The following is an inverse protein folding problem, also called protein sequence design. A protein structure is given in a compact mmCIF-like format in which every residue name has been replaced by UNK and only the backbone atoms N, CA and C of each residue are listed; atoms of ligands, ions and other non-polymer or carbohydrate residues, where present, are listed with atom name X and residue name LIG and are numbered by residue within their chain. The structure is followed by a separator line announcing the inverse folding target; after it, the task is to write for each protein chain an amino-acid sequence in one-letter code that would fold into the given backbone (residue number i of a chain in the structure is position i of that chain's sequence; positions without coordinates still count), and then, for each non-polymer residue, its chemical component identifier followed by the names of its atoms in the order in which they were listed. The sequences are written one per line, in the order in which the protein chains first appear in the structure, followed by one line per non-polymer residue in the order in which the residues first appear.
data_IF_800425869645
#
_entry.id   IF_800425869645
#
_cell.length_a   1.000
_cell.length_b   1.000
_cell.length_c   1.000
_cell.angle_alpha   90.00
_cell.angle_beta   90.00
_cell.angle_gamma   90.00
#
_symmetry.space_group_name_H-M   'P 1'
#
loop_
_entity.id
_entity.type
_entity.pdbx_description
1 polymer ?
#
# COMPACT_ATOMS: atom_id res chain seq x y z
N UNK A 1 -2.79 -0.37 -11.18
CA UNK A 1 -1.18 0.36 -10.79
C UNK A 1 -0.96 0.03 -9.24
N UNK A 2 -0.04 -0.56 -8.72
CA UNK A 2 0.38 -1.14 -7.14
C UNK A 2 1.76 -0.13 -6.65
N UNK A 3 1.73 1.01 -6.11
CA UNK A 3 2.99 1.52 -5.49
C UNK A 3 3.43 0.19 -4.17
N UNK A 4 2.56 -0.45 -3.51
CA UNK A 4 2.96 -1.33 -2.34
C UNK A 4 2.48 -2.88 -2.53
N UNK A 5 3.48 -3.82 -2.20
CA UNK A 5 3.35 -4.95 -1.94
C UNK A 5 3.50 -5.44 -0.70
N UNK A 6 2.82 -6.97 -0.44
CA UNK A 6 3.28 -7.86 0.69
C UNK A 6 4.62 -8.95 -0.05
N UNK A 7 5.49 -8.87 0.86
CA UNK A 7 6.68 -9.56 0.96
C UNK A 7 6.90 -10.63 2.33
N UNK A 8 6.75 -11.77 2.27
CA UNK A 8 6.64 -12.56 3.53
C UNK A 8 5.83 -11.67 4.72
N UNK A 9 4.66 -11.32 4.40
CA UNK A 9 3.38 -10.80 5.40
C UNK A 9 3.89 -8.99 5.25
N UNK A 10 5.20 -8.40 5.32
CA UNK A 10 5.75 -7.33 4.88
C UNK A 10 5.24 -6.31 3.82
N UNK A 11 5.15 -5.12 4.00
CA UNK A 11 5.51 -3.76 2.91
C UNK A 11 5.99 -3.56 2.57
N UNK A 12 6.15 -3.83 1.44
CA UNK A 12 7.25 -3.21 0.51
C UNK A 12 7.00 -2.02 -0.67
N UNK A 13 8.16 -1.30 -0.60
CA UNK A 13 7.47 -0.53 -1.53
C UNK A 13 8.28 -0.22 -3.26
N UNK A 14 7.91 -0.41 -4.04
CA UNK A 14 7.96 -0.30 -5.13
C UNK A 14 9.56 0.14 -5.50
N UNK A 15 9.90 1.30 -4.66
CA UNK A 15 11.20 1.20 -5.08
C UNK A 15 12.71 0.69 -4.30
N UNK A 16 12.44 0.72 -3.23
CA UNK A 16 13.15 -1.35 -2.87
C UNK A 16 12.95 -2.33 -3.58
N UNK A 17 11.86 -2.82 -3.88
CA UNK A 17 11.91 -3.88 -4.96
C UNK A 17 12.74 -4.07 -5.89
N UNK A 18 12.91 -5.37 -5.97
CA UNK A 18 14.07 -6.17 -7.04
C UNK A 18 13.30 -6.02 -7.84
N UNK A 19 13.47 -6.10 -9.21
CA UNK A 19 13.39 -5.73 -10.58
C UNK A 19 12.40 -7.15 -11.36
N UNK A 20 11.20 -7.53 -11.45
CA UNK A 20 10.26 -8.39 -12.08
C UNK A 20 9.90 -9.34 -11.31
N UNK A 21 9.34 -10.32 -11.08
CA UNK A 21 9.25 -11.56 -10.32
C UNK A 21 10.24 -11.85 -9.45
N UNK A 22 11.39 -11.28 -8.99
CA UNK A 22 12.95 -11.35 -8.09
C UNK A 22 12.09 -11.12 -7.02
N UNK A 23 11.35 -10.33 -6.93
CA UNK A 23 10.63 -9.15 -5.60
C UNK A 23 9.88 -10.47 -5.34
N UNK A 24 9.40 -11.39 -5.90
CA UNK A 24 8.78 -12.37 -4.52
C UNK A 24 7.51 -11.50 -3.85
N UNK A 25 6.49 -10.78 -4.59
CA UNK A 25 5.70 -10.02 -3.87
C UNK A 25 4.17 -10.47 -4.43
N UNK A 26 3.05 -10.22 -3.43
CA UNK A 26 2.15 -10.35 -3.64
C UNK A 26 1.48 -8.88 -3.44
N UNK A 27 -0.27 -8.86 -3.83
CA UNK A 27 -0.97 -8.62 -4.13
C UNK A 27 -1.37 -7.75 -2.77
N UNK A 28 -1.80 -7.29 -2.45
CA UNK A 28 -2.21 -7.01 -0.80
C UNK A 28 -3.90 -7.30 -0.46
N UNK A 29 -4.29 -7.13 -1.79
CA UNK A 29 -5.75 -7.36 -2.06
C UNK A 29 -6.69 -8.75 -2.04
N UNK A 30 -6.07 -9.33 -3.17
CA UNK A 30 -6.35 -10.63 -3.68
C UNK A 30 -5.45 -11.93 -3.21
N UNK A 31 -3.81 -11.56 -2.81
CA UNK A 31 -2.93 -12.30 -2.50
C UNK A 31 -2.20 -12.89 -3.58
N UNK A 32 -2.66 -12.92 -5.06
CA UNK A 32 -1.16 -13.11 -5.85
C UNK A 32 -0.26 -12.52 -6.31
N UNK A 33 0.44 -13.51 -7.61
CA UNK A 33 1.97 -12.66 -7.37
C UNK A 33 1.56 -11.38 -8.66
N UNK A 34 2.39 -10.75 -8.14
CA UNK A 34 2.75 -9.31 -8.95
C UNK A 34 4.26 -9.20 -9.43
N UNK A 35 4.28 -8.66 -10.48
CA UNK A 35 5.87 -8.46 -10.74
C UNK A 35 6.17 -6.63 -10.78
N UNK A 36 7.25 -6.50 -10.36
CA UNK A 36 8.25 -5.17 -10.32
C UNK A 36 8.76 -4.60 -11.45
N UNK A 37 7.69 -3.79 -11.98
CA UNK A 37 7.90 -3.04 -13.41
C UNK A 37 8.30 -1.69 -12.95
N UNK A 38 9.75 -1.83 -13.13
CA UNK A 38 10.81 -0.74 -13.55
C UNK A 38 11.55 -0.11 -14.41
N UNK A 39 11.18 1.13 -15.12
CA UNK A 39 11.93 1.37 -16.27
C UNK A 39 11.90 2.63 -16.41
N UNK A 40 12.56 3.43 -17.11
CA UNK A 40 12.82 4.74 -17.62
C UNK A 40 11.43 5.44 -17.93
N UNK A 41 10.68 4.93 -18.56
CA UNK A 41 9.52 5.61 -19.69
C UNK A 41 8.45 5.49 -18.54
N UNK A 42 7.76 4.94 -17.49
CA UNK A 42 7.38 4.52 -16.51
C UNK A 42 7.17 4.43 -15.41
N UNK A 43 6.14 5.33 -14.47
CA UNK A 43 6.67 5.18 -13.21
C UNK A 43 6.46 4.00 -12.35
N UNK A 44 7.44 3.63 -11.60
CA UNK A 44 7.83 1.87 -10.82
C UNK A 44 6.62 1.85 -10.55
N UNK A 45 6.01 0.23 -10.95
CA UNK A 45 4.68 0.32 -9.84
C UNK A 45 5.16 -1.45 -10.18
N UNK A 46 4.33 -2.08 -9.14
CA UNK A 46 3.95 -3.36 -9.59
C UNK A 46 2.87 -3.58 -10.17
N UNK A 47 2.59 -4.59 -10.74
CA UNK A 47 1.46 -5.18 -11.71
C UNK A 47 1.30 -6.67 -11.21
N UNK A 48 -0.33 -7.28 -11.85
CA UNK A 48 -0.29 -8.83 -11.43
C UNK A 48 0.94 -9.59 -12.78
N UNK A 49 0.92 -10.71 -12.21
CA UNK A 49 1.49 -11.19 -12.89
C UNK A 49 0.64 -12.64 -13.93
N UNK A 50 0.09 -12.55 -15.08
CA UNK A 50 -0.62 -13.43 -15.77
C UNK A 50 -2.11 -13.21 -14.97
N UNK A 51 -2.74 -12.45 -14.84
CA UNK A 51 -4.09 -12.55 -14.43
C UNK A 51 -4.99 -11.32 -14.59
N UNK A 52 -5.90 -11.21 -13.89
CA UNK A 52 -6.82 -9.92 -14.16
C UNK A 52 -6.27 -8.61 -13.43
N UNK A 53 -7.25 -7.95 -13.17
CA UNK A 53 -6.74 -6.58 -12.90
C UNK A 53 -7.58 -6.78 -11.42
N UNK A 54 -6.73 -6.69 -10.74
CA UNK A 54 -7.74 -6.64 -9.03
C UNK A 54 -7.96 -5.22 -8.74
N UNK A 55 -9.32 -5.30 -8.95
CA UNK A 55 -9.85 -3.73 -8.41
C UNK A 55 -9.67 -2.86 -7.70
N UNK A 56 -9.00 -3.47 -6.78
CA UNK A 56 -9.02 -3.48 -5.11
C UNK A 56 -7.56 -3.14 -4.84
N UNK A 57 -6.64 -3.15 -5.97
CA UNK A 57 -5.05 -3.18 -5.60
C UNK A 57 -4.58 -2.19 -5.28
N UNK A 58 -5.34 -1.24 -5.96
CA UNK A 58 -4.57 0.27 -5.44
C UNK A 58 -5.17 0.91 -4.45
N UNK A 59 -6.40 0.64 -4.04
CA UNK A 59 -6.75 0.87 -2.55
C UNK A 59 -5.94 0.62 -1.26
N UNK A 60 -6.44 -1.05 -1.42
CA UNK A 60 -5.26 -2.09 -0.54
C UNK A 60 -3.90 -1.39 -0.53
N UNK A 61 -3.12 -1.12 -1.30
CA UNK A 61 -1.76 -1.32 -1.35
C UNK A 61 -1.61 0.18 -0.41
N UNK A 62 -2.36 1.26 -0.54
CA UNK A 62 -2.34 2.69 -0.35
C UNK A 62 -2.90 2.45 1.59
N UNK A 63 -3.63 1.83 1.78
CA UNK A 63 -4.22 1.14 2.90
C UNK A 63 -3.50 0.31 3.72
N UNK A 64 -2.54 -0.19 3.17
CA UNK A 64 -1.09 -1.17 3.63
C UNK A 64 -0.22 0.27 4.24
N UNK A 65 0.05 0.85 3.11
CA UNK A 65 1.41 1.74 3.63
C UNK A 65 0.84 2.66 4.72
N UNK A 66 -0.25 2.95 4.54
CA UNK A 66 -0.70 4.15 6.07
C UNK A 66 -1.01 3.33 6.63
N UNK A 67 -1.19 2.02 6.79
CA UNK A 67 -1.19 1.82 8.40
C UNK A 67 0.27 1.00 8.70
N UNK A 68 0.93 0.72 7.60
CA UNK A 68 2.62 0.50 8.50
C UNK A 68 3.27 1.74 9.00
N UNK A 69 2.94 2.85 8.28
CA UNK A 69 2.86 4.35 8.93
C UNK A 69 2.89 4.61 10.31
N UNK A 70 1.51 4.34 10.62
CA UNK A 70 0.76 4.61 11.78
C UNK A 70 1.13 3.80 12.67
N UNK A 71 1.30 2.14 12.41
CA UNK A 71 1.96 1.48 13.66
C UNK A 71 3.61 1.92 13.71
N UNK A 72 4.45 2.01 13.12
CA UNK A 72 5.89 2.55 12.95
C UNK A 72 5.94 4.35 13.89
N UNK A 73 4.64 4.80 13.59
CA UNK A 73 4.94 6.62 14.25
C UNK A 73 3.97 6.56 15.88
N UNK A 74 3.24 5.35 15.98
CA UNK A 74 2.57 5.30 17.08
C UNK A 74 1.65 6.16 17.64
N UNK A 75 1.26 7.29 16.63
CA UNK A 75 0.69 8.56 16.91
C UNK A 75 0.14 9.53 15.66
N UNK A 76 -1.17 9.80 15.87
CA UNK A 76 -1.58 10.09 14.68
C UNK A 76 -1.89 11.98 14.71
N UNK A 77 -2.30 12.71 13.61
CA UNK A 77 -2.99 14.21 13.98
C UNK A 77 -3.89 14.10 13.69
N UNK A 78 -4.69 14.49 14.65
CA UNK A 78 -6.23 14.63 14.71
C UNK A 78 -6.85 16.07 14.14
N UNK A 79 -7.52 16.48 13.55
CA UNK A 79 -7.85 18.04 13.33
C UNK A 79 -8.38 18.20 14.65
N UNK A 80 -8.79 19.15 15.09
CA UNK A 80 -9.30 20.36 16.31
C UNK A 80 -10.61 19.57 16.90
N UNK A 81 -10.73 19.19 18.17
CA UNK A 81 -11.66 18.91 18.70
C UNK A 81 -12.68 19.96 18.64
N UNK A 82 -13.75 20.06 17.73
CA UNK A 82 -14.95 21.48 18.17
C UNK A 82 -16.25 21.25 19.36
N UNK A 83 -15.94 21.25 19.93
CA UNK A 83 -16.68 20.79 21.15
C UNK A 83 -18.30 22.26 20.83
N UNK A 84 -19.11 21.21 20.02
CA UNK A 84 -21.02 22.08 20.20
C UNK A 84 -22.09 21.71 21.14
N UNK A 85 -22.36 22.92 21.48
CA UNK A 85 -23.23 22.46 22.33
C UNK A 85 -22.93 21.26 24.44
N UNK A 86 -22.51 22.59 24.97
CA UNK A 86 -22.28 21.91 26.53
C UNK A 86 -23.34 22.69 27.23
N UNK A 87 -24.83 22.50 27.27
CA UNK A 87 -25.52 22.70 27.95
C UNK A 87 -25.28 21.99 29.58
N UNK A 88 -24.77 22.90 30.45
CA UNK A 88 -24.36 22.45 31.51
C UNK A 88 -25.57 22.08 32.34
N UNK A 89 -25.89 20.89 32.85
CA UNK A 89 -26.91 20.35 33.77
C UNK A 89 -26.69 21.40 35.27
#
# INVERSE_FOLDING_TARGET
MIPYALKNGEPVSIAKARRGLACGCVCPACGNRVMAKKGAARVHHFSHYKMEECPHALESSLHLAAKAILLRSGKIRLPALELHGFERL
#
